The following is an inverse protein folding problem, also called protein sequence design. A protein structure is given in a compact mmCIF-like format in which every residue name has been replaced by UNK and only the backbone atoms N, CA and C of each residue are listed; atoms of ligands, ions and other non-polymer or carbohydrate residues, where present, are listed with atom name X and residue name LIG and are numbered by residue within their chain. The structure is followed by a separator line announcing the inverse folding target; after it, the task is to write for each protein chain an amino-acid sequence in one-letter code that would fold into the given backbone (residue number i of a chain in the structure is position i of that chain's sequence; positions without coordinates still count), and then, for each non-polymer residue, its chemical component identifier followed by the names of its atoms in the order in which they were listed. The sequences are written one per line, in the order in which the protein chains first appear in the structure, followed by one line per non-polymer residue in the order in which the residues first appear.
data_IF_131221901604
#
_entry.id   IF_131221901604
#
_cell.length_a   1.000
_cell.length_b   1.000
_cell.length_c   1.000
_cell.angle_alpha   90.00
_cell.angle_beta   90.00
_cell.angle_gamma   90.00
#
_symmetry.space_group_name_H-M   'P 1'
#
loop_
_entity.id
_entity.type
_entity.pdbx_description
1 polymer ?
#
# COMPACT_ATOMS: atom_id res chain seq x y z
N UNK A 1 9.77 -25.09 -2.31
CA UNK A 1 10.86 -24.26 -2.23
C UNK A 1 11.86 -23.57 -1.20
N UNK A 2 13.08 -23.42 -1.88
CA UNK A 2 13.84 -22.97 -0.94
C UNK A 2 13.50 -21.40 -0.28
N UNK A 3 13.67 -21.25 0.77
CA UNK A 3 13.39 -19.79 1.58
C UNK A 3 14.56 -19.27 1.24
N UNK A 4 14.80 -17.71 1.15
CA UNK A 4 15.89 -16.70 0.47
C UNK A 4 15.72 -15.46 1.36
N UNK A 5 17.03 -15.01 1.67
CA UNK A 5 17.41 -14.05 2.48
C UNK A 5 16.59 -12.65 1.88
N UNK A 6 16.28 -11.70 2.68
CA UNK A 6 15.83 -10.56 2.74
C UNK A 6 16.40 -9.86 1.97
N UNK A 7 17.73 -9.30 1.55
CA UNK A 7 18.04 -9.01 0.73
C UNK A 7 17.93 -9.30 -0.86
N UNK A 8 17.90 -10.58 -1.19
CA UNK A 8 17.51 -11.42 -2.18
C UNK A 8 15.83 -11.02 -3.07
N UNK A 9 15.20 -11.16 -1.65
CA UNK A 9 13.36 -11.03 -1.90
C UNK A 9 13.03 -9.83 -2.27
N UNK A 10 13.31 -9.03 -1.56
CA UNK A 10 13.76 -7.14 -1.63
C UNK A 10 13.86 -6.75 -3.12
N UNK A 11 15.52 -7.33 -3.89
CA UNK A 11 15.71 -7.52 -5.19
C UNK A 11 14.79 -8.08 -6.17
N UNK A 12 14.04 -8.45 -5.41
CA UNK A 12 13.31 -9.77 -6.88
C UNK A 12 11.66 -9.13 -6.27
N UNK A 13 11.54 -8.24 -5.76
CA UNK A 13 10.60 -7.15 -5.75
C UNK A 13 10.23 -6.33 -6.55
N UNK A 14 11.99 -5.92 -6.70
CA UNK A 14 12.11 -4.34 -6.93
C UNK A 14 11.64 -3.29 -6.19
N UNK A 15 11.64 -3.24 -5.29
CA UNK A 15 10.86 -2.55 -4.30
C UNK A 15 11.69 -2.03 -3.08
N UNK A 16 12.29 -0.86 -3.15
CA UNK A 16 12.88 0.29 -2.11
C UNK A 16 12.82 -0.67 -0.34
N UNK A 17 13.77 0.08 0.22
CA UNK A 17 13.61 -0.42 1.56
C UNK A 17 12.90 -0.51 2.77
N UNK A 18 12.38 0.89 2.26
CA UNK A 18 10.89 1.40 3.23
C UNK A 18 9.78 0.92 3.07
N UNK A 19 9.27 0.98 1.78
CA UNK A 19 8.27 0.00 1.72
C UNK A 19 8.21 -1.49 1.35
N UNK A 20 9.53 -2.13 1.43
CA UNK A 20 9.75 -3.43 1.95
C UNK A 20 9.69 -4.02 3.02
N UNK A 21 10.22 -3.21 4.24
CA UNK A 21 9.86 -3.25 5.68
C UNK A 21 8.41 -2.75 5.89
N UNK A 22 7.71 -2.28 5.67
CA UNK A 22 5.92 -2.06 5.63
C UNK A 22 5.30 -3.47 5.55
N UNK A 23 5.61 -4.05 4.42
CA UNK A 23 5.11 -5.02 4.19
C UNK A 23 5.74 -6.25 4.60
N UNK A 24 6.25 -6.29 5.43
CA UNK A 24 6.86 -7.07 6.39
C UNK A 24 6.51 -7.13 7.32
N UNK A 25 6.37 -5.78 8.37
CA UNK A 25 5.71 -5.58 9.35
C UNK A 25 4.50 -5.65 9.46
N UNK A 26 3.71 -5.64 8.28
CA UNK A 26 2.28 -6.21 7.97
C UNK A 26 1.93 -7.49 7.89
N UNK A 27 3.35 -8.03 8.41
CA UNK A 27 2.74 -9.78 8.22
C UNK A 27 2.29 -10.20 6.41
N UNK A 28 2.38 -9.20 5.75
CA UNK A 28 2.46 -9.84 4.28
C UNK A 28 3.37 -11.11 4.06
N UNK A 29 4.56 -11.10 3.83
CA UNK A 29 5.48 -12.37 3.97
C UNK A 29 5.54 -13.11 5.37
N UNK A 30 5.47 -14.51 5.15
CA UNK A 30 5.41 -15.74 5.74
C UNK A 30 7.24 -15.86 5.79
N UNK A 31 7.36 -15.90 7.61
CA UNK A 31 8.99 -16.27 7.12
C UNK A 31 8.70 -17.65 7.93
N UNK A 32 9.52 -18.48 7.31
CA UNK A 32 9.81 -19.75 8.14
C UNK A 32 11.35 -19.36 7.98
N UNK A 33 11.70 -19.34 9.55
CA UNK A 33 12.59 -18.89 10.46
C UNK A 33 13.37 -17.67 10.10
N UNK A 34 14.53 -17.36 9.36
CA UNK A 34 15.07 -16.15 9.23
C UNK A 34 14.88 -16.10 7.88
N UNK A 35 13.72 -16.67 6.51
CA UNK A 35 14.10 -16.71 5.38
C UNK A 35 12.72 -16.35 5.05
N UNK A 36 12.39 -15.85 3.69
CA UNK A 36 11.41 -15.23 2.86
C UNK A 36 10.92 -16.77 2.32
N UNK A 37 9.84 -16.81 1.86
CA UNK A 37 9.17 -17.60 0.71
C UNK A 37 8.62 -16.70 -0.56
N UNK A 38 9.38 -17.64 -1.48
CA UNK A 38 8.71 -17.00 -2.95
C UNK A 38 7.70 -16.63 -3.66
N UNK A 39 7.11 -18.19 -3.39
CA UNK A 39 5.62 -18.02 -3.63
C UNK A 39 4.56 -16.76 -2.68
N UNK A 40 4.63 -17.21 -1.50
CA UNK A 40 4.41 -16.04 -1.09
C UNK A 40 4.58 -14.59 -1.11
N UNK A 41 5.62 -14.40 -1.35
CA UNK A 41 6.09 -13.20 -1.94
C UNK A 41 5.16 -12.65 -3.11
N UNK A 42 5.22 -13.60 -4.26
CA UNK A 42 4.87 -12.88 -5.37
C UNK A 42 2.72 -12.38 -4.55
N UNK A 43 2.54 -13.70 -4.28
CA UNK A 43 1.16 -13.72 -3.69
C UNK A 43 0.89 -11.93 -3.10
N UNK A 44 1.43 -11.90 -2.35
CA UNK A 44 1.91 -10.89 -1.02
C UNK A 44 2.08 -9.59 -1.61
N UNK A 45 2.23 -9.00 -2.99
CA UNK A 45 2.89 -8.35 -3.49
C UNK A 45 1.75 -7.94 -4.61
N UNK A 46 0.53 -9.28 -4.75
CA UNK A 46 -0.90 -8.80 -4.92
C UNK A 46 -1.27 -8.47 -4.49
N UNK A 47 -1.19 -8.69 -3.12
CA UNK A 47 -2.63 -8.56 -2.19
C UNK A 47 -2.34 -6.74 -1.63
N UNK A 48 -0.54 -6.53 -1.86
CA UNK A 48 -0.41 -5.21 -1.05
C UNK A 48 -0.82 -4.08 -2.28
N UNK A 49 -0.52 -4.48 -3.77
CA UNK A 49 -1.34 -3.81 -4.94
C UNK A 49 -2.62 -3.83 -4.91
N UNK A 50 -3.37 -4.76 -4.33
CA UNK A 50 -5.24 -4.70 -3.86
C UNK A 50 -5.52 -3.78 -2.48
N UNK A 51 -4.48 -4.15 -1.61
CA UNK A 51 -4.45 -2.96 -0.56
C UNK A 51 -4.42 -1.19 -1.13
N UNK A 52 -3.52 -1.29 -1.44
CA UNK A 52 -3.10 0.24 -2.13
C UNK A 52 -4.29 0.78 -3.03
N UNK A 53 -5.11 -0.18 -4.05
CA UNK A 53 -5.78 0.44 -5.04
C UNK A 53 -7.32 0.34 -3.65
N UNK A 54 -7.60 -0.53 -2.71
CA UNK A 54 -8.79 -0.17 -1.91
C UNK A 54 -8.49 0.94 -1.03
N UNK A 55 -7.06 1.40 -0.41
CA UNK A 55 -6.81 2.37 -0.03
C UNK A 55 -7.20 4.11 -0.80
N UNK A 56 -6.70 3.76 -2.19
CA UNK A 56 -7.05 5.22 -3.08
C UNK A 56 -8.14 5.05 -3.25
N UNK A 57 -8.90 4.15 -3.55
CA UNK A 57 -10.45 4.50 -3.65
C UNK A 57 -11.21 5.14 -2.55
N UNK A 58 -10.84 4.47 -1.13
CA UNK A 58 -11.44 5.33 0.07
C UNK A 58 -10.74 6.40 -0.23
N UNK A 59 -9.59 7.31 -0.57
CA UNK A 59 -9.82 8.36 -0.13
C UNK A 59 -10.06 9.09 -1.36
N UNK A 60 -10.26 8.95 -2.19
CA UNK A 60 -11.37 8.98 -3.46
C UNK A 60 -12.41 9.75 -2.91
N UNK A 61 -13.18 8.60 -2.13
CA UNK A 61 -14.47 8.49 -1.73
C UNK A 61 -14.66 9.28 -0.43
N UNK A 62 -13.63 9.25 0.04
CA UNK A 62 -13.24 10.61 1.01
C UNK A 62 -13.68 12.27 0.80
N UNK A 63 -12.30 12.34 -0.33
CA UNK A 63 -12.51 13.47 -0.93
C UNK A 63 -13.92 14.26 -1.88
N UNK A 64 -14.52 13.37 -2.17
CA UNK A 64 -15.84 13.38 -2.93
C UNK A 64 -17.24 14.29 -1.54
N UNK A 65 -16.70 13.06 -0.79
CA UNK A 65 -17.88 13.43 0.82
C UNK A 65 -17.46 14.79 1.28
N UNK A 66 -15.83 15.10 1.13
CA UNK A 66 -15.73 16.51 2.01
C UNK A 66 -16.33 17.92 0.76
N UNK A 67 -16.01 17.53 -0.46
CA UNK A 67 -16.51 18.55 -1.54
C UNK A 67 -18.09 18.61 -1.39
N UNK A 68 -18.57 17.49 -1.20
CA UNK A 68 -19.86 17.75 -1.34
C UNK A 68 -20.64 18.50 -0.02
N UNK A 69 -19.92 17.96 1.09
CA UNK A 69 -19.83 18.67 2.55
C UNK A 69 -19.58 20.19 2.23
N UNK A 70 -18.62 20.77 1.92
CA UNK A 70 -18.17 22.03 1.63
C UNK A 70 -19.02 22.63 0.63
N UNK A 71 -19.22 22.45 -0.44
CA UNK A 71 -20.40 22.81 -1.13
C UNK A 71 -21.92 22.98 -0.54
N UNK A 72 -22.63 22.30 0.61
CA UNK A 72 -23.38 22.49 1.12
C UNK A 72 -23.37 23.16 1.95
N UNK A 73 -22.00 23.63 2.86
CA UNK A 73 -21.51 24.71 3.60
C UNK A 73 -21.48 26.48 2.69
N UNK A 74 -21.89 26.28 1.18
CA UNK A 74 -21.42 27.28 0.67
C UNK A 74 -20.43 27.80 0.48
N UNK A 75 -19.21 27.04 0.61
CA UNK A 75 -17.62 26.84 0.81
C UNK A 75 -17.04 26.63 -0.83
N UNK A 76 -16.71 27.29 -1.47
CA UNK A 76 -15.96 26.57 -2.86
C UNK A 76 -14.95 25.92 -2.35
N UNK A 77 -14.33 24.53 -2.37
CA UNK A 77 -13.34 24.20 -2.27
C UNK A 77 -11.77 24.50 -2.90
N UNK A 78 -12.33 25.54 -4.47
CA UNK A 78 -11.20 25.96 -5.11
C UNK A 78 -11.76 27.88 -5.04
N UNK A 79 -11.68 28.40 -4.15
CA UNK A 79 -11.24 29.55 -3.38
C UNK A 79 -9.90 30.11 -3.02
N UNK A 80 -9.32 29.94 -4.03
CA UNK A 80 -7.87 30.77 -4.45
C UNK A 80 -8.40 32.19 -3.70
N UNK A 81 -8.33 32.96 -2.66
CA UNK A 81 -8.55 33.87 -1.84
C UNK A 81 -7.81 34.85 -2.79
N UNK A 82 -8.78 36.01 -3.17
CA UNK A 82 -8.35 37.46 -4.71
C UNK A 82 -7.89 38.23 -3.19
#
# INVERSE_FOLDING_TARGET
MKPVAWHVARKRLGLQPRPFALLVATGAFQRVGRRFDLVTLAANHARAVEIQKAADQQIEAIRADVARRLAALGANPYCKEA
#
